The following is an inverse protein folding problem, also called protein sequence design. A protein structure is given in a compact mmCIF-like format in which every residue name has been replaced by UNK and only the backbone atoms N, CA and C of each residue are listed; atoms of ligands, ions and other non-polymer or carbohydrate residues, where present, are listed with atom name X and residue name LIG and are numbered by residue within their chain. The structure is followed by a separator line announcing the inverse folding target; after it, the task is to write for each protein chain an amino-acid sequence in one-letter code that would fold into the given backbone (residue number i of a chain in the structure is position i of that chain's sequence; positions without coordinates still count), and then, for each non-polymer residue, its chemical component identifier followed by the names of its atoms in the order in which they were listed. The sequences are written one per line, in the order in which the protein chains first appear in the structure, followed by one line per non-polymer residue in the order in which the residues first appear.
data_IF_785140477514
#
_entry.id   IF_785140477514
#
_cell.length_a   1.000
_cell.length_b   1.000
_cell.length_c   1.000
_cell.angle_alpha   90.00
_cell.angle_beta   90.00
_cell.angle_gamma   90.00
#
_symmetry.space_group_name_H-M   'P 1'
#
loop_
_entity.id
_entity.type
_entity.pdbx_description
1 polymer ?
#
# COMPACT_ATOMS: atom_id res chain seq x y z
N UNK A 1 92.11 22.73 -21.20
CA UNK A 1 92.05 21.57 -20.06
C UNK A 1 90.43 21.43 -19.39
N UNK A 2 89.80 20.41 -19.38
CA UNK A 2 88.58 20.06 -18.62
C UNK A 2 88.15 20.87 -17.54
N UNK A 3 86.67 20.84 -17.34
CA UNK A 3 85.77 19.54 -17.27
C UNK A 3 83.86 19.74 -17.48
N UNK A 4 83.37 19.08 -18.06
CA UNK A 4 82.30 18.32 -17.92
C UNK A 4 80.99 18.93 -17.63
N UNK A 5 80.15 18.60 -18.46
CA UNK A 5 78.77 18.79 -18.59
C UNK A 5 78.48 18.21 -17.31
N UNK A 6 77.01 19.17 -16.65
CA UNK A 6 75.67 18.20 -15.47
C UNK A 6 74.63 19.00 -16.08
N UNK A 7 73.74 18.03 -16.79
CA UNK A 7 72.47 18.43 -17.15
C UNK A 7 71.51 17.81 -16.14
N UNK A 8 70.96 18.64 -14.91
CA UNK A 8 69.89 18.40 -13.75
C UNK A 8 68.67 18.16 -14.42
N UNK A 9 68.46 16.74 -14.54
CA UNK A 9 67.16 16.80 -14.61
C UNK A 9 65.98 17.05 -13.64
N UNK A 10 64.91 18.42 -14.32
CA UNK A 10 64.32 18.20 -12.98
C UNK A 10 62.97 17.64 -12.70
N UNK A 11 62.99 16.84 -11.58
CA UNK A 11 61.70 16.24 -11.09
C UNK A 11 60.93 16.45 -10.14
N UNK A 12 60.22 17.71 -11.02
CA UNK A 12 59.01 18.23 -10.08
C UNK A 12 58.53 17.36 -9.73
N UNK A 13 58.40 17.39 -8.05
CA UNK A 13 57.26 16.23 -7.64
C UNK A 13 56.25 16.82 -7.63
N UNK A 14 55.16 16.55 -8.65
CA UNK A 14 53.79 16.42 -8.82
C UNK A 14 52.96 16.18 -7.32
N UNK A 15 53.09 16.61 -6.70
CA UNK A 15 51.49 16.52 -5.17
C UNK A 15 50.46 16.27 -5.98
N UNK A 16 50.28 15.38 -5.67
CA UNK A 16 48.73 14.78 -6.44
C UNK A 16 48.00 15.03 -5.32
N UNK A 17 47.50 16.14 -4.79
CA UNK A 17 46.45 16.62 -3.67
C UNK A 17 45.55 15.58 -3.80
N UNK A 18 45.04 14.32 -3.47
CA UNK A 18 44.65 13.37 -3.21
C UNK A 18 43.35 13.85 -2.48
N UNK A 19 41.82 14.57 -3.41
CA UNK A 19 40.95 14.92 -3.08
C UNK A 19 40.33 13.61 -2.12
N UNK A 20 40.57 13.60 -0.67
CA UNK A 20 39.68 12.69 -0.45
C UNK A 20 37.93 13.10 -0.58
N UNK A 21 37.63 11.47 -1.64
CA UNK A 21 36.58 11.28 -1.82
C UNK A 21 35.68 11.04 -0.68
N UNK A 22 35.22 11.99 -0.29
CA UNK A 22 34.44 11.92 1.04
C UNK A 22 33.21 10.35 0.70
N UNK A 23 33.30 9.44 1.26
CA UNK A 23 32.65 8.37 0.54
C UNK A 23 31.28 8.12 0.74
N UNK A 24 30.11 8.34 0.41
CA UNK A 24 28.80 8.50 0.62
C UNK A 24 28.04 7.60 -0.06
N UNK A 25 26.84 6.71 0.35
CA UNK A 25 26.14 6.40 -0.72
C UNK A 25 26.38 6.63 -1.89
N UNK A 26 25.72 7.81 -2.34
CA UNK A 26 25.80 8.38 -3.38
C UNK A 26 26.25 10.62 -3.16
N UNK A 27 26.84 10.69 -4.31
CA UNK A 27 27.09 12.23 -4.10
C UNK A 27 25.62 13.06 -4.28
N UNK A 28 24.88 13.86 -3.50
CA UNK A 28 23.84 14.50 -3.39
C UNK A 28 24.71 16.01 -4.89
N UNK A 29 24.12 15.73 -5.80
CA UNK A 29 24.03 17.12 -6.83
C UNK A 29 23.00 17.93 -7.44
N UNK A 30 21.74 17.78 -6.59
CA UNK A 30 20.74 18.28 -6.56
C UNK A 30 20.18 18.44 -5.34
N UNK A 31 18.94 19.79 -5.33
CA UNK A 31 18.08 19.33 -3.91
C UNK A 31 16.87 19.53 -4.38
N UNK A 32 16.07 19.67 -2.77
CA UNK A 32 14.73 19.28 -3.03
C UNK A 32 14.06 20.63 -3.55
N UNK A 33 13.10 20.61 -3.85
CA UNK A 33 12.07 21.66 -4.90
C UNK A 33 10.57 21.12 -5.41
N UNK A 34 10.10 21.93 -5.46
CA UNK A 34 8.79 21.87 -5.94
C UNK A 34 8.30 21.51 -6.84
N UNK A 35 9.30 21.43 -7.78
CA UNK A 35 9.34 20.98 -9.20
C UNK A 35 10.21 19.27 -9.17
N UNK A 36 11.01 19.40 -7.76
CA UNK A 36 11.45 18.00 -7.95
C UNK A 36 10.00 16.71 -7.05
N UNK A 37 9.48 17.55 -6.03
CA UNK A 37 8.19 16.80 -5.71
C UNK A 37 7.26 16.60 -6.88
N UNK A 38 7.26 17.41 -8.05
CA UNK A 38 6.41 17.14 -8.93
C UNK A 38 7.13 16.10 -10.28
N UNK A 39 8.28 15.85 -10.18
CA UNK A 39 8.95 14.68 -10.75
C UNK A 39 8.57 13.97 -10.06
N UNK A 40 8.92 13.57 -8.94
CA UNK A 40 8.33 12.28 -7.91
C UNK A 40 7.27 11.81 -7.85
N UNK A 41 6.02 12.92 -8.14
CA UNK A 41 4.59 12.75 -8.48
C UNK A 41 4.73 11.56 -9.38
N UNK A 42 4.80 12.03 -10.57
CA UNK A 42 5.20 11.93 -11.83
C UNK A 42 6.08 10.39 -11.50
N UNK A 43 6.50 10.17 -11.25
CA UNK A 43 7.27 8.95 -10.99
C UNK A 43 6.36 7.98 -10.30
N UNK A 44 5.59 8.07 -9.11
CA UNK A 44 4.95 7.85 -8.19
C UNK A 44 3.39 7.34 -9.59
N UNK A 45 3.12 8.40 -10.23
CA UNK A 45 1.97 8.12 -10.95
C UNK A 45 2.17 6.60 -12.01
N UNK A 46 3.38 6.94 -12.31
CA UNK A 46 3.72 6.08 -13.82
C UNK A 46 4.41 4.70 -13.16
N UNK A 47 4.52 4.57 -11.61
CA UNK A 47 5.09 3.52 -10.96
C UNK A 47 4.50 2.08 -11.27
N UNK A 48 4.84 1.32 -11.98
CA UNK A 48 4.29 -0.19 -12.21
C UNK A 48 3.85 -1.19 -10.98
N UNK A 49 3.10 -1.59 -11.02
CA UNK A 49 2.87 -2.37 -9.37
C UNK A 49 4.16 -3.80 -9.01
N UNK A 50 4.45 -3.94 -10.47
CA UNK A 50 5.75 -5.08 -9.95
C UNK A 50 7.31 -5.18 -10.24
N UNK A 51 7.14 -3.62 -9.55
CA UNK A 51 8.22 -2.81 -9.57
C UNK A 51 9.31 -3.33 -8.91
N UNK A 52 8.87 -3.97 -7.85
CA UNK A 52 9.95 -4.78 -6.74
C UNK A 52 10.05 -6.11 -6.97
N UNK A 53 9.26 -6.84 -7.60
CA UNK A 53 9.02 -8.03 -8.32
C UNK A 53 9.64 -8.68 -9.47
N UNK A 54 9.40 -7.63 -10.40
CA UNK A 54 9.93 -7.94 -11.95
C UNK A 54 11.08 -8.23 -12.03
N UNK A 55 11.47 -9.38 -13.06
CA UNK A 55 12.73 -10.14 -13.13
C UNK A 55 13.71 -9.43 -13.75
N UNK A 56 15.25 -8.87 -13.59
CA UNK A 56 15.88 -8.06 -14.39
C UNK A 56 15.99 -6.43 -14.40
N UNK A 57 15.22 -6.37 -13.55
CA UNK A 57 15.34 -4.64 -13.20
C UNK A 57 16.17 -4.99 -11.66
N UNK A 58 17.07 -3.22 -11.87
CA UNK A 58 17.81 -3.22 -10.82
C UNK A 58 17.51 -2.85 -9.14
N UNK A 59 15.67 -3.20 -9.32
CA UNK A 59 15.34 -3.33 -7.93
C UNK A 59 14.59 -4.10 -7.50
N UNK A 60 14.55 -5.24 -8.66
CA UNK A 60 14.19 -6.61 -8.35
C UNK A 60 14.74 -7.22 -7.13
N UNK A 61 13.52 -7.83 -6.35
CA UNK A 61 14.29 -8.61 -4.95
C UNK A 61 14.18 -7.71 -3.85
N UNK A 62 14.08 -6.52 -3.75
CA UNK A 62 13.78 -5.70 -2.64
C UNK A 62 12.06 -6.14 -1.84
N UNK A 63 12.36 -7.00 -0.71
CA UNK A 63 11.20 -6.63 0.20
C UNK A 63 10.97 -5.81 0.49
N UNK A 64 9.41 -5.23 0.80
CA UNK A 64 8.85 -4.49 1.44
C UNK A 64 7.62 -4.86 1.93
N UNK A 65 7.60 -4.18 3.49
CA UNK A 65 5.92 -3.62 4.15
C UNK A 65 5.74 -2.29 3.65
N UNK A 66 4.97 -1.71 4.46
CA UNK A 66 4.10 -0.96 4.17
C UNK A 66 5.37 0.86 4.21
N UNK A 67 5.66 0.56 5.11
CA UNK A 67 6.47 1.56 5.40
C UNK A 67 7.93 1.80 4.62
N UNK A 68 8.31 0.16 4.82
CA UNK A 68 9.50 0.21 3.90
C UNK A 68 9.15 0.94 2.27
N UNK A 69 8.57 0.45 1.29
CA UNK A 69 8.24 0.44 0.54
C UNK A 69 7.92 2.06 0.50
N UNK A 70 7.24 3.06 1.56
CA UNK A 70 7.38 4.47 1.55
C UNK A 70 8.58 4.99 1.40
N UNK A 71 9.84 4.75 2.18
CA UNK A 71 11.21 4.84 2.21
C UNK A 71 12.35 4.34 1.61
N UNK A 72 11.71 3.23 0.70
CA UNK A 72 12.49 2.99 -0.20
C UNK A 72 11.98 3.52 -2.24
N UNK A 73 10.94 3.83 -2.18
CA UNK A 73 10.57 4.46 -3.35
C UNK A 73 11.05 5.94 -3.53
N UNK A 74 11.32 6.45 -2.19
CA UNK A 74 11.93 8.03 -1.80
C UNK A 74 12.89 8.18 -1.95
N UNK A 75 13.94 6.94 -1.30
CA UNK A 75 15.30 6.61 -2.06
C UNK A 75 16.01 6.40 -3.04
N UNK A 76 15.02 5.19 -4.08
CA UNK A 76 15.24 5.61 -5.16
C UNK A 76 15.34 6.73 -5.84
N UNK A 77 14.12 7.50 -5.93
CA UNK A 77 13.86 8.58 -6.65
C UNK A 77 15.23 9.39 -6.36
N UNK A 78 15.49 9.49 -5.07
CA UNK A 78 16.08 10.35 -4.54
C UNK A 78 17.53 9.86 -5.24
N UNK A 79 18.04 8.81 -4.87
CA UNK A 79 19.07 8.21 -5.60
C UNK A 79 19.73 8.62 -7.05
N UNK A 80 18.12 8.20 -7.98
CA UNK A 80 18.53 8.51 -9.21
C UNK A 80 18.39 9.66 -9.99
N UNK A 81 17.81 11.18 -8.84
CA UNK A 81 18.10 12.28 -8.77
C UNK A 81 19.48 12.97 -8.64
N UNK A 82 19.92 12.25 -7.73
CA UNK A 82 20.79 12.65 -7.04
C UNK A 82 20.83 13.90 -6.15
N UNK A 83 19.53 13.86 -5.20
CA UNK A 83 18.79 14.59 -4.56
C UNK A 83 19.62 13.87 -2.86
N UNK A 84 19.55 14.71 -1.39
CA UNK A 84 19.88 14.01 -0.79
C UNK A 84 18.71 13.38 -0.08
N UNK A 85 19.30 12.74 1.02
CA UNK A 85 18.20 12.05 1.95
C UNK A 85 18.65 12.03 3.45
N UNK A 86 17.58 12.16 4.64
CA UNK A 86 18.35 12.35 6.14
C UNK A 86 17.07 11.91 6.58
N UNK A 87 16.76 10.71 7.15
CA UNK A 87 15.35 10.19 7.37
C UNK A 87 16.13 9.71 8.77
N UNK A 88 15.11 10.15 9.66
CA UNK A 88 15.33 9.79 11.51
C UNK A 88 14.85 7.86 11.79
N UNK A 89 15.85 7.07 12.51
CA UNK A 89 15.29 5.97 12.91
C UNK A 89 14.32 6.39 14.00
N UNK A 90 14.10 4.98 14.52
CA UNK A 90 13.49 4.54 16.10
C UNK A 90 14.49 5.11 17.08
N UNK A 91 15.38 5.40 17.15
CA UNK A 91 16.32 5.55 18.24
C UNK A 91 16.47 7.46 17.98
N UNK A 92 15.90 8.08 17.19
CA UNK A 92 16.07 9.07 16.81
C UNK A 92 17.71 10.06 15.95
N UNK A 93 18.21 8.70 15.21
CA UNK A 93 19.90 8.76 14.72
C UNK A 93 19.13 9.01 13.43
N UNK A 94 19.66 9.60 12.43
CA UNK A 94 19.74 9.94 11.27
C UNK A 94 20.78 8.94 10.55
N UNK A 95 20.06 8.71 8.95
CA UNK A 95 20.11 8.06 8.05
C UNK A 95 20.31 8.97 7.07
N UNK A 96 21.22 8.97 6.71
CA UNK A 96 21.76 10.09 5.71
C UNK A 96 22.39 9.37 4.29
N UNK A 97 22.40 9.74 2.63
CA UNK A 97 23.12 9.19 2.18
C UNK A 97 24.46 9.63 1.99
N UNK A 98 24.90 10.20 3.13
CA UNK A 98 26.05 10.99 3.38
C UNK A 98 26.90 10.19 3.96
N UNK A 99 26.69 9.11 4.68
CA UNK A 99 27.25 8.23 5.74
C UNK A 99 28.61 7.20 4.94
N UNK A 100 29.27 7.52 5.42
CA UNK A 100 30.26 6.24 4.89
C UNK A 100 30.38 5.08 5.48
N UNK A 101 29.49 4.17 6.07
CA UNK A 101 29.40 2.93 6.40
C UNK A 101 29.28 2.39 5.86
N UNK A 102 29.25 2.24 4.58
CA UNK A 102 29.30 1.20 3.01
C UNK A 102 30.43 1.07 2.06
N UNK A 103 31.40 2.02 3.31
CA UNK A 103 32.97 1.92 2.55
C UNK A 103 33.54 1.06 1.75
N UNK A 104 33.24 -0.41 2.58
CA UNK A 104 33.98 -1.42 2.04
C UNK A 104 33.17 -2.36 0.48
N UNK A 105 31.65 -1.41 0.57
CA UNK A 105 31.00 -1.79 -0.70
C UNK A 105 30.83 -1.12 -2.15
N UNK A 106 31.31 -1.59 -3.53
CA UNK A 106 31.16 -1.34 -4.65
C UNK A 106 30.37 -0.04 -4.55
N UNK A 107 30.38 1.11 -5.15
CA UNK A 107 29.65 2.42 -5.39
C UNK A 107 28.39 2.26 -5.94
N UNK A 108 27.30 2.96 -5.65
CA UNK A 108 26.21 2.98 -6.59
C UNK A 108 25.43 1.99 -6.12
N UNK A 109 24.86 0.94 -7.05
CA UNK A 109 23.45 -0.06 -6.91
C UNK A 109 23.76 -0.76 -5.19
N UNK A 110 25.35 -1.34 -5.44
CA UNK A 110 25.64 -1.99 -3.96
C UNK A 110 25.52 -1.50 -2.63
N UNK A 111 25.63 -0.06 -2.37
CA UNK A 111 25.39 0.57 -1.55
C UNK A 111 24.45 1.17 -1.09
N UNK A 112 23.57 1.23 -2.38
CA UNK A 112 22.05 1.52 -2.23
C UNK A 112 21.49 0.45 -1.34
N UNK A 113 21.66 0.00 -2.11
CA UNK A 113 20.76 -1.53 -1.51
C UNK A 113 21.18 -2.02 -0.04
N UNK A 114 22.42 -1.51 0.22
CA UNK A 114 22.59 -1.75 1.40
C UNK A 114 21.88 -0.87 2.56
N UNK A 115 22.09 0.31 2.12
CA UNK A 115 21.83 1.65 3.00
C UNK A 115 20.05 1.23 2.93
N UNK A 116 19.12 1.28 1.74
CA UNK A 116 18.29 0.46 2.20
C UNK A 116 17.27 -0.93 2.79
N UNK A 117 18.39 -1.62 2.80
CA UNK A 117 18.30 -2.77 3.79
C UNK A 117 18.20 -1.92 5.41
N UNK A 118 19.15 -1.11 5.23
CA UNK A 118 19.33 -0.60 6.68
C UNK A 118 18.18 0.16 7.12
N UNK A 119 17.84 0.85 5.80
CA UNK A 119 16.82 2.43 6.53
C UNK A 119 15.30 0.91 7.07
N UNK A 120 14.93 -0.36 6.57
CA UNK A 120 14.12 -1.01 6.34
C UNK A 120 13.88 -1.38 7.81
N UNK A 121 15.24 -2.06 8.19
CA UNK A 121 15.49 -2.69 9.77
C UNK A 121 15.48 -1.45 10.92
N UNK A 122 15.32 -0.12 10.27
CA UNK A 122 15.53 0.65 11.33
C UNK A 122 14.55 1.88 11.43
N UNK A 123 13.33 1.92 10.26
CA UNK A 123 12.17 2.90 10.30
C UNK A 123 11.01 1.80 10.42
N UNK A 124 10.02 2.79 10.62
CA UNK A 124 8.58 1.85 10.30
C UNK A 124 7.45 3.04 10.28
N UNK A 125 6.32 2.35 10.37
CA UNK A 125 5.13 3.57 10.20
C UNK A 125 5.34 4.73 11.35
N UNK A 126 5.58 4.18 12.26
CA UNK A 126 5.90 5.57 13.30
C UNK A 126 7.01 6.43 13.35
N UNK A 127 7.77 6.00 12.59
CA UNK A 127 9.22 6.84 12.05
C UNK A 127 8.48 7.91 11.13
N UNK A 128 7.95 7.26 10.28
CA UNK A 128 6.88 8.70 9.17
C UNK A 128 6.52 9.58 9.79
N UNK A 129 5.55 9.67 10.99
CA UNK A 129 5.19 10.66 11.74
C UNK A 129 6.42 12.36 11.93
N UNK A 130 7.71 11.40 12.17
CA UNK A 130 8.24 12.57 12.25
C UNK A 130 9.14 12.88 10.67
N UNK A 131 8.90 12.10 9.97
CA UNK A 131 9.56 12.69 8.71
C UNK A 131 8.68 13.08 7.31
N UNK A 132 7.56 13.42 7.95
CA UNK A 132 6.17 13.22 7.10
C UNK A 132 5.38 14.80 7.99
N UNK A 133 5.20 15.65 7.22
CA UNK A 133 3.92 16.92 7.99
C UNK A 133 2.38 16.58 7.43
N UNK A 134 1.45 16.90 7.70
CA UNK A 134 0.26 17.10 7.15
C UNK A 134 -0.06 18.31 6.04
N UNK A 135 -1.15 17.44 4.72
CA UNK A 135 -0.82 18.56 3.98
C UNK A 135 -2.74 19.38 4.01
N UNK A 136 -2.73 19.99 3.11
CA UNK A 136 -3.96 20.86 2.51
C UNK A 136 -4.42 19.75 1.92
N UNK A 137 -5.87 19.96 1.78
CA UNK A 137 -6.86 19.21 1.30
C UNK A 137 -7.45 19.79 0.09
N UNK A 138 -6.49 19.54 -1.22
CA UNK A 138 -7.05 20.29 -2.41
C UNK A 138 -6.30 19.22 -3.65
N UNK A 139 -6.43 19.78 -5.05
CA UNK A 139 -6.11 18.92 -5.91
C UNK A 139 -4.82 19.26 -5.98
N UNK A 140 -3.92 20.39 -5.53
CA UNK A 140 -2.89 20.58 -6.04
C UNK A 140 -1.65 19.69 -4.58
N UNK A 141 -2.16 20.00 -3.63
CA UNK A 141 -1.96 18.84 -2.86
C UNK A 141 -1.79 17.16 -2.08
N UNK A 142 -2.81 16.73 -2.66
CA UNK A 142 -3.25 15.60 -2.68
C UNK A 142 -3.41 14.83 -3.60
N UNK A 143 -2.33 14.63 -4.55
CA UNK A 143 -1.38 14.14 -5.75
C UNK A 143 -0.62 12.82 -5.68
N UNK A 144 -0.41 12.52 -6.86
CA UNK A 144 0.45 11.43 -7.12
C UNK A 144 2.06 11.51 -5.82
N UNK A 145 2.74 10.74 -5.06
CA UNK A 145 3.46 11.40 -4.54
C UNK A 145 3.21 11.39 -2.65
N UNK A 146 2.07 12.55 -3.03
CA UNK A 146 1.22 12.46 -0.99
C UNK A 146 1.09 11.20 -0.64
N UNK A 147 1.39 11.11 0.51
CA UNK A 147 0.68 9.97 1.20
C UNK A 147 -0.15 10.03 2.29
N UNK A 148 -1.24 8.83 2.19
CA UNK A 148 -2.05 8.82 3.60
C UNK A 148 -1.58 7.90 4.25
N UNK A 149 -1.38 8.64 5.72
CA UNK A 149 -1.00 7.63 6.62
C UNK A 149 -2.02 7.49 7.67
N UNK A 150 -2.15 6.17 7.80
CA UNK A 150 -3.29 5.60 9.45
C UNK A 150 -2.34 5.28 10.64
N UNK A 151 -2.71 6.06 11.26
CA UNK A 151 -1.62 5.60 12.86
C UNK A 151 -2.92 5.84 13.43
N UNK A 152 -3.61 5.55 14.03
CA UNK A 152 -4.82 5.10 15.25
C UNK A 152 -4.21 4.67 16.29
N UNK A 153 -4.90 5.59 17.49
CA UNK A 153 -4.36 5.22 18.65
C UNK A 153 -4.90 4.11 19.33
N UNK A 154 -4.65 3.38 20.32
CA UNK A 154 -5.28 2.42 21.68
C UNK A 154 -6.75 2.92 21.27
N UNK A 155 -7.62 2.40 21.34
CA UNK A 155 -9.05 2.94 21.07
C UNK A 155 -9.76 3.69 20.56
N UNK A 156 -8.66 4.57 19.33
CA UNK A 156 -8.73 5.72 18.17
C UNK A 156 -9.46 4.58 17.26
N UNK A 157 -10.84 4.28 17.07
CA UNK A 157 -11.50 3.42 15.59
C UNK A 157 -11.33 1.80 16.20
N UNK A 158 -12.30 1.49 15.36
CA UNK A 158 -12.50 -0.43 15.38
C UNK A 158 -11.36 -1.06 15.68
N UNK A 159 -11.56 -2.09 16.36
CA UNK A 159 -10.37 -2.82 16.21
C UNK A 159 -9.96 -3.53 15.33
N UNK A 160 -10.87 -3.19 13.82
CA UNK A 160 -10.98 -4.38 12.61
C UNK A 160 -9.71 -3.17 11.72
N UNK A 161 -9.38 -2.06 12.04
CA UNK A 161 -8.56 -1.05 11.67
C UNK A 161 -7.60 -0.08 12.94
N UNK A 162 -7.46 -0.94 13.33
CA UNK A 162 -6.40 -1.10 14.79
C UNK A 162 -4.88 -0.99 14.29
N UNK A 163 -4.48 -1.25 12.92
CA UNK A 163 -3.08 -1.32 12.44
C UNK A 163 -2.78 -0.31 11.60
N UNK A 164 -1.41 0.30 12.22
CA UNK A 164 -0.68 0.91 11.45
C UNK A 164 -0.35 0.95 9.69
N UNK A 165 -0.72 2.00 8.90
CA UNK A 165 -0.30 1.34 7.47
C UNK A 165 -0.52 2.78 6.80
N UNK A 166 1.04 2.99 6.17
CA UNK A 166 0.53 3.65 4.94
C UNK A 166 0.62 3.70 3.51
N UNK A 167 -0.10 4.43 2.95
CA UNK A 167 -0.13 4.19 1.21
C UNK A 167 0.27 5.78 0.27
N UNK A 168 0.92 5.27 -0.85
CA UNK A 168 0.99 6.36 -1.85
C UNK A 168 -0.42 7.01 -2.22
N UNK A 169 -0.73 8.43 -3.08
CA UNK A 169 -0.84 8.43 -3.39
C UNK A 169 -0.47 8.06 -5.02
N UNK A 170 -1.41 7.49 -6.12
CA UNK A 170 -1.09 7.01 -6.82
C UNK A 170 -1.35 7.84 -8.45
N UNK A 171 -2.71 8.23 -7.77
CA UNK A 171 -3.60 8.98 -8.87
C UNK A 171 -4.58 9.42 -8.46
N UNK A 172 -5.04 10.91 -8.97
CA UNK A 172 -6.27 11.80 -8.57
C UNK A 172 -7.33 11.35 -9.52
N UNK A 173 -8.35 10.86 -10.02
CA UNK A 173 -9.09 10.89 -11.06
C UNK A 173 -9.95 12.07 -11.35
N UNK A 174 -11.08 12.18 -12.40
CA UNK A 174 -11.50 13.69 -12.71
C UNK A 174 -12.05 13.81 -11.57
N UNK A 175 -13.46 12.77 -11.12
CA UNK A 175 -14.62 12.45 -10.01
C UNK A 175 -13.64 12.91 -8.43
N UNK A 176 -12.35 13.06 -8.63
CA UNK A 176 -11.74 13.06 -7.00
C UNK A 176 -11.36 11.50 -6.69
N UNK A 177 -11.62 10.83 -7.23
CA UNK A 177 -11.07 9.19 -7.05
C UNK A 177 -10.11 9.28 -6.84
N UNK A 178 -9.61 8.51 -5.40
CA UNK A 178 -8.01 8.30 -5.35
C UNK A 178 -7.85 7.05 -5.59
N UNK A 179 -6.90 7.23 -6.47
CA UNK A 179 -6.05 5.54 -6.26
C UNK A 179 -5.18 5.57 -4.99
N UNK A 180 -4.40 4.65 -4.47
CA UNK A 180 -3.59 4.15 -3.23
C UNK A 180 -2.75 3.05 -4.01
N UNK A 181 -1.20 3.29 -2.99
CA UNK A 181 -0.39 2.01 -3.37
C UNK A 181 0.19 2.11 -2.47
N UNK A 182 0.57 0.75 -1.91
CA UNK A 182 0.82 0.18 -0.85
C UNK A 182 1.40 -1.32 -1.02
N UNK A 183 2.64 -1.37 0.01
CA UNK A 183 2.89 -2.83 0.32
C UNK A 183 1.95 -3.52 1.54
N UNK A 184 2.40 -4.30 2.53
CA UNK A 184 1.73 -4.87 3.22
C UNK A 184 3.05 -5.66 4.08
N UNK A 185 2.24 -6.03 5.68
CA UNK A 185 2.97 -6.91 6.23
C UNK A 185 2.69 -8.73 6.07
N UNK A 186 3.52 -9.04 6.31
CA UNK A 186 5.04 -8.93 6.90
C UNK A 186 6.07 -8.61 5.50
N UNK A 187 7.41 -8.04 5.79
CA UNK A 187 7.93 -7.28 4.29
C UNK A 187 8.17 -9.25 3.66
N UNK A 188 7.80 -8.47 2.15
CA UNK A 188 7.91 -9.84 1.47
C UNK A 188 8.88 -9.01 0.01
N UNK A 189 9.16 -10.12 -1.06
CA UNK A 189 9.54 -9.09 -2.33
C UNK A 189 8.05 -9.76 -3.23
N UNK A 190 6.92 -8.66 -3.64
CA UNK A 190 6.14 -9.12 -4.16
C UNK A 190 5.57 -7.70 -4.81
N UNK A 191 4.08 -7.68 -5.55
CA UNK A 191 3.50 -6.94 -5.99
C UNK A 191 2.98 -5.99 -5.07
N UNK A 192 3.43 -4.28 -5.50
CA UNK A 192 2.55 -3.24 -4.42
C UNK A 192 0.88 -3.42 -4.88
N UNK A 193 0.39 -3.09 -3.63
CA UNK A 193 -1.35 -3.70 -3.78
C UNK A 193 -1.90 -1.88 -4.38
N UNK A 194 -2.77 -2.30 -5.35
CA UNK A 194 -3.56 -0.72 -5.57
C UNK A 194 -5.03 -0.88 -5.32
N UNK A 195 -5.39 0.17 -4.96
CA UNK A 195 -6.66 0.27 -4.07
C UNK A 195 -7.06 1.64 -4.59
N UNK A 196 -8.37 1.45 -5.16
CA UNK A 196 -9.23 2.83 -5.63
C UNK A 196 -9.76 2.84 -4.28
N UNK A 197 -10.32 4.65 -4.21
CA UNK A 197 -11.80 5.13 -3.60
C UNK A 197 -10.41 5.41 -2.03
N UNK A 198 -11.58 5.39 -0.84
CA UNK A 198 -10.66 6.58 0.26
C UNK A 198 -10.62 5.29 0.80
N UNK A 199 -9.10 5.43 1.52
CA UNK A 199 -9.32 4.21 2.76
C UNK A 199 -9.59 4.63 4.29
N UNK A 200 -9.00 5.34 4.59
CA UNK A 200 -9.29 5.84 6.09
C UNK A 200 -9.82 7.02 6.27
N UNK A 201 -10.16 7.60 7.24
CA UNK A 201 -10.38 8.79 8.14
C UNK A 201 -9.44 8.86 9.02
N UNK A 202 -8.89 10.29 9.56
CA UNK A 202 -8.09 10.65 9.95
C UNK A 202 -8.60 10.58 11.13
N UNK A 203 -8.54 9.90 12.14
CA UNK A 203 -9.23 9.54 13.23
C UNK A 203 -8.59 10.72 14.84
N UNK A 204 -7.00 11.05 14.35
CA UNK A 204 -6.32 11.66 15.15
C UNK A 204 -5.33 12.86 13.91
N UNK A 205 -4.57 13.62 14.89
CA UNK A 205 -3.55 13.93 13.89
C UNK A 205 -2.21 13.55 13.49
N UNK A 206 -2.36 11.93 13.77
CA UNK A 206 -1.49 11.34 13.40
C UNK A 206 -1.38 10.76 11.59
N UNK A 207 -2.88 10.28 11.86
CA UNK A 207 -3.40 9.82 10.54
C UNK A 207 -3.58 11.33 9.07
N UNK A 208 -4.27 10.88 8.04
CA UNK A 208 -4.74 12.09 7.43
C UNK A 208 -3.30 11.76 6.55
N UNK A 209 -3.97 12.70 5.01
CA UNK A 209 -2.75 13.01 4.14
C UNK A 209 -1.43 14.25 4.34
N UNK A 210 -0.24 13.53 3.66
CA UNK A 210 1.00 14.24 4.21
C UNK A 210 1.75 14.28 3.42
N UNK A 211 2.65 14.77 3.26
CA UNK A 211 4.02 14.91 2.12
C UNK A 211 5.31 15.13 3.23
N UNK A 212 6.55 14.51 2.64
CA UNK A 212 7.78 13.94 3.11
C UNK A 212 8.45 15.79 3.20
N UNK A 213 9.19 15.95 4.72
CA UNK A 213 9.71 17.05 4.52
C UNK A 213 11.40 16.41 4.00
N UNK A 214 11.98 18.18 3.80
CA UNK A 214 12.50 17.98 2.80
C UNK A 214 14.15 17.72 3.82
N UNK A 215 15.45 17.02 3.90
CA UNK A 215 16.31 17.22 4.39
C UNK A 215 16.89 18.44 4.89
N UNK A 216 17.22 19.06 6.37
CA UNK A 216 17.70 19.97 6.86
C UNK A 216 16.28 20.98 7.02
N UNK A 217 14.95 20.91 6.69
CA UNK A 217 13.70 21.55 6.67
C UNK A 217 13.01 21.45 7.95
N UNK A 218 13.41 20.17 8.73
CA UNK A 218 12.46 19.66 10.21
C UNK A 218 12.29 20.85 10.96
N UNK A 219 12.59 22.13 10.98
CA UNK A 219 12.70 23.08 12.33
C UNK A 219 11.85 24.31 11.15
N UNK A 220 11.50 24.08 10.15
CA UNK A 220 10.37 24.85 9.45
C UNK A 220 9.27 25.29 9.92
N UNK A 221 8.18 25.62 10.34
CA UNK A 221 6.62 26.43 10.22
C UNK A 221 5.90 25.19 9.42
N UNK A 222 5.15 24.59 9.62
CA UNK A 222 4.10 23.85 8.89
C UNK A 222 3.76 25.02 7.29
N UNK A 223 3.22 26.26 7.71
CA UNK A 223 2.69 27.18 6.78
C UNK A 223 3.62 27.47 6.01
N UNK A 224 5.25 27.66 6.18
CA UNK A 224 6.48 27.59 5.19
C UNK A 224 6.44 26.33 4.27
N UNK A 225 5.96 25.55 4.44
CA UNK A 225 5.93 24.10 3.78
C UNK A 225 5.43 23.90 2.74
N UNK A 226 5.85 23.42 1.78
CA UNK A 226 4.66 23.15 0.46
C UNK A 226 3.77 22.34 1.01
N UNK A 227 2.40 23.29 0.73
CA UNK A 227 0.79 22.68 1.14
C UNK A 227 0.63 22.39 2.42
N UNK A 228 1.72 23.10 3.63
CA UNK A 228 1.40 22.42 5.00
C UNK A 228 0.59 23.07 5.18
N UNK A 229 -0.72 22.06 6.10
CA UNK A 229 -1.85 22.65 6.50
C UNK A 229 -2.45 21.69 7.48
N UNK A 230 -3.09 21.91 8.70
CA UNK A 230 -4.16 21.33 9.67
C UNK A 230 -5.36 20.77 9.18
N UNK A 231 -6.05 21.49 8.22
CA UNK A 231 -7.81 21.59 7.84
C UNK A 231 -7.91 20.51 8.03
N UNK A 232 -7.68 19.16 7.36
CA UNK A 232 -8.18 18.14 6.98
C UNK A 232 -8.50 17.62 8.78
N UNK A 233 -8.01 17.88 9.64
CA UNK A 233 -8.62 17.62 11.13
C UNK A 233 -9.77 18.26 11.17
N UNK A 234 -10.31 18.96 10.79
CA UNK A 234 -11.54 19.87 10.54
C UNK A 234 -12.74 19.77 10.02
N UNK A 235 -12.61 19.11 9.09
CA UNK A 235 -12.91 18.90 7.59
C UNK A 235 -14.36 17.87 7.73
N UNK A 236 -14.70 17.45 8.96
CA UNK A 236 -16.06 16.60 8.98
C UNK A 236 -16.48 15.84 9.92
N UNK A 237 -16.20 16.97 11.35
CA UNK A 237 -16.34 16.88 12.35
C UNK A 237 -15.94 15.40 12.93
N UNK A 238 -14.79 14.99 12.86
CA UNK A 238 -14.08 13.80 13.07
C UNK A 238 -14.56 13.83 14.70
N UNK A 239 -15.30 12.45 15.27
CA UNK A 239 -15.77 12.30 16.82
C UNK A 239 -14.47 10.81 17.01
N UNK A 240 -13.55 10.71 17.91
CA UNK A 240 -13.37 9.67 18.38
C UNK A 240 -14.22 8.54 18.80
N UNK A 241 -13.24 7.80 18.99
CA UNK A 241 -14.30 6.64 19.09
C UNK A 241 -14.67 6.77 20.48
N UNK A 242 -13.57 7.06 21.46
CA UNK A 242 -14.71 7.37 23.00
C UNK A 242 -15.74 8.21 22.79
N UNK A 243 -15.78 9.39 21.90
CA UNK A 243 -16.89 10.09 21.89
C UNK A 243 -17.83 9.52 21.03
N UNK A 244 -17.97 7.96 20.28
CA UNK A 244 -18.87 7.69 19.69
C UNK A 244 -19.68 6.62 20.60
N UNK A 245 -20.94 6.42 20.45
CA UNK A 245 -21.23 5.58 21.19
C UNK A 245 -21.39 3.89 21.60
N UNK A 246 -21.27 3.54 21.98
CA UNK A 246 -20.04 1.62 22.11
C UNK A 246 -20.48 1.23 20.71
N UNK A 247 -20.14 0.09 20.89
CA UNK A 247 -19.03 -0.80 20.13
C UNK A 247 -20.46 -1.49 19.46
N UNK A 248 -21.49 -1.31 19.64
CA UNK A 248 -22.63 -2.06 19.33
C UNK A 248 -23.30 -1.44 17.69
N UNK A 249 -24.07 -1.82 17.38
CA UNK A 249 -24.90 -1.33 15.98
C UNK A 249 -24.62 0.23 15.79
N UNK A 250 -25.01 0.87 17.09
CA UNK A 250 -24.90 2.51 16.79
C UNK A 250 -23.93 3.22 16.75
N UNK A 251 -22.51 2.29 17.50
CA UNK A 251 -20.87 3.05 17.29
C UNK A 251 -20.72 2.58 15.88
N UNK A 252 -20.71 1.33 15.55
CA UNK A 252 -20.82 1.31 13.67
C UNK A 252 -21.42 2.33 12.75
N UNK A 253 -22.46 2.15 13.00
CA UNK A 253 -23.20 3.02 11.81
C UNK A 253 -22.75 4.74 12.19
N UNK A 254 -22.26 5.07 13.46
CA UNK A 254 -21.93 6.43 13.54
C UNK A 254 -20.60 6.47 12.85
N UNK A 255 -19.52 5.38 12.90
CA UNK A 255 -18.12 5.68 12.19
C UNK A 255 -18.45 5.30 11.20
N UNK A 256 -19.28 4.79 10.35
CA UNK A 256 -20.42 4.32 8.50
C UNK A 256 -20.23 5.58 8.07
N UNK A 257 -21.05 6.38 8.97
CA UNK A 257 -21.38 8.01 8.67
C UNK A 257 -19.99 8.76 8.70
N UNK A 258 -19.22 8.93 9.65
CA UNK A 258 -17.54 9.37 9.90
C UNK A 258 -16.83 9.46 8.44
N UNK A 259 -16.85 8.27 7.86
CA UNK A 259 -16.39 7.65 6.87
C UNK A 259 -17.15 8.10 5.39
N UNK A 260 -18.10 7.66 5.71
CA UNK A 260 -18.57 8.92 4.17
C UNK A 260 -18.55 10.69 4.34
N UNK A 261 -18.96 10.86 5.31
CA UNK A 261 -18.85 12.55 5.52
C UNK A 261 -17.10 12.63 4.90
N UNK A 262 -16.22 12.25 5.76
CA UNK A 262 -14.93 12.45 5.15
C UNK A 262 -14.68 12.26 3.36
N UNK A 263 -14.90 10.85 3.32
CA UNK A 263 -14.94 10.83 1.79
C UNK A 263 -15.30 11.67 0.93
N UNK A 264 -16.91 12.44 1.16
CA UNK A 264 -17.00 13.06 0.49
C UNK A 264 -17.00 14.44 0.19
N UNK A 265 -16.25 15.19 1.59
CA UNK A 265 -15.59 16.38 1.98
C UNK A 265 -14.41 16.47 1.24
N UNK A 266 -13.28 15.35 1.36
CA UNK A 266 -11.90 15.46 0.19
C UNK A 266 -12.61 15.38 -0.91
N UNK A 267 -13.32 14.71 -1.41
CA UNK A 267 -13.57 14.78 -3.10
C UNK A 267 -14.31 15.67 -3.27
N UNK A 268 -14.64 16.48 -2.74
CA UNK A 268 -15.43 17.85 -3.14
C UNK A 268 -14.38 18.95 -3.40
N UNK A 269 -13.10 18.69 -2.30
CA UNK A 269 -12.15 19.48 -2.49
C UNK A 269 -11.08 19.24 -3.89
N UNK A 270 -10.92 17.81 -3.81
CA UNK A 270 -10.32 17.31 -4.98
C UNK A 270 -10.57 16.70 -6.42
N UNK A 271 -11.45 17.11 -6.75
CA UNK A 271 -12.06 16.44 -8.04
C UNK A 271 -12.11 17.98 -8.98
N UNK A 272 -12.04 17.25 -10.14
CA UNK A 272 -11.41 18.23 -11.09
C UNK A 272 -12.48 19.17 -11.59
N UNK A 273 -12.12 20.65 -12.01
CA UNK A 273 -12.99 22.04 -12.76
C UNK A 273 -14.09 21.22 -13.94
N UNK A 274 -15.11 20.43 -13.61
CA UNK A 274 -16.18 20.25 -14.76
C UNK A 274 -16.35 18.92 -14.06
N UNK A 275 -15.91 18.58 -12.61
CA UNK A 275 -16.55 17.11 -12.06
C UNK A 275 -17.63 17.33 -11.81
N UNK A 276 -18.60 16.48 -11.76
CA UNK A 276 -20.14 16.51 -11.22
C UNK A 276 -20.26 16.36 -10.01
N UNK A 277 -21.04 16.56 -9.33
CA UNK A 277 -21.72 16.21 -7.96
C UNK A 277 -21.42 14.58 -7.54
N UNK A 278 -21.82 13.74 -8.36
CA UNK A 278 -21.57 12.53 -8.14
C UNK A 278 -20.12 11.65 -9.13
N UNK A 279 -19.91 11.33 -8.74
CA UNK A 279 -18.65 10.45 -9.46
C UNK A 279 -19.22 9.33 -10.58
N UNK A 280 -18.22 9.79 -11.80
CA UNK A 280 -18.63 9.47 -13.12
C UNK A 280 -19.15 7.37 -12.89
N UNK A 281 -20.33 7.13 -13.22
CA UNK A 281 -20.38 5.83 -13.16
C UNK A 281 -19.52 4.74 -13.55
N UNK A 282 -18.99 5.15 -14.28
CA UNK A 282 -18.06 4.35 -15.51
C UNK A 282 -16.16 4.49 -14.44
N UNK A 283 -16.09 5.37 -14.00
CA UNK A 283 -14.78 5.76 -12.89
C UNK A 283 -15.04 4.68 -11.93
N UNK A 284 -16.46 5.31 -11.04
CA UNK A 284 -16.77 4.38 -10.09
C UNK A 284 -16.66 2.97 -10.18
N UNK A 285 -17.34 2.17 -11.10
CA UNK A 285 -17.40 0.79 -11.56
C UNK A 285 -15.83 0.21 -11.61
N UNK A 286 -15.28 0.82 -12.67
CA UNK A 286 -13.56 0.73 -13.10
C UNK A 286 -12.90 0.46 -11.30
N UNK A 287 -13.18 1.27 -10.57
CA UNK A 287 -12.50 1.32 -9.12
C UNK A 287 -13.17 -0.03 -8.05
N UNK A 288 -14.08 -0.43 -8.23
CA UNK A 288 -14.64 -1.38 -7.86
C UNK A 288 -14.12 -2.45 -7.96
N UNK A 289 -14.22 -2.40 -10.14
CA UNK A 289 -13.95 -3.64 -10.15
C UNK A 289 -12.55 -3.74 -9.79
N UNK A 290 -11.92 -2.67 -10.20
CA UNK A 290 -10.24 -2.94 -9.47
C UNK A 290 -9.39 -3.08 -8.36
N UNK A 291 -10.52 -3.19 -7.52
CA UNK A 291 -10.01 -3.92 -6.24
C UNK A 291 -10.71 -4.87 -5.91
N UNK A 292 -11.78 -5.40 -6.35
CA UNK A 292 -12.40 -6.42 -6.20
C UNK A 292 -11.18 -7.63 -7.29
N UNK A 293 -10.62 -7.17 -8.25
CA UNK A 293 -9.83 -8.07 -9.30
C UNK A 293 -8.48 -8.15 -8.73
N UNK A 294 -7.64 -6.88 -8.34
CA UNK A 294 -6.75 -7.27 -7.38
C UNK A 294 -6.98 -8.19 -5.99
N UNK A 295 -8.02 -8.03 -5.09
CA UNK A 295 -8.12 -8.97 -4.09
C UNK A 295 -8.25 -10.35 -4.50
N UNK A 296 -8.85 -10.96 -5.38
CA UNK A 296 -9.70 -11.88 -6.01
C UNK A 296 -8.26 -12.54 -6.43
N UNK A 297 -7.14 -11.96 -7.30
CA UNK A 297 -6.08 -12.17 -7.46
C UNK A 297 -5.01 -12.88 -6.68
N UNK A 298 -4.83 -11.46 -5.62
CA UNK A 298 -3.86 -11.73 -4.82
C UNK A 298 -4.48 -13.50 -3.61
N UNK A 299 -5.78 -13.61 -3.51
CA UNK A 299 -6.81 -14.90 -3.11
C UNK A 299 -6.15 -16.10 -3.73
N UNK A 300 -6.20 -15.92 -4.92
CA UNK A 300 -5.93 -16.59 -5.58
C UNK A 300 -4.37 -17.63 -5.49
N UNK A 301 -3.43 -16.34 -5.62
CA UNK A 301 -1.68 -16.42 -5.52
C UNK A 301 -2.16 -17.26 -3.66
N UNK A 302 -2.77 -16.88 -2.81
CA UNK A 302 -2.37 -17.26 -1.24
C UNK A 302 -3.06 -18.77 -1.31
N UNK A 303 -4.55 -18.75 -1.97
CA UNK A 303 -4.66 -20.56 -2.24
C UNK A 303 -4.15 -21.05 -2.59
N UNK A 304 -3.36 -20.83 -3.76
CA UNK A 304 -2.26 -21.83 -4.16
C UNK A 304 -1.11 -22.49 -3.89
N UNK A 305 -0.50 -21.24 -2.77
CA UNK A 305 0.52 -21.22 -2.06
C UNK A 305 0.43 -22.10 -1.11
N UNK A 306 -0.39 -21.97 0.15
CA UNK A 306 -0.70 -22.50 0.79
C UNK A 306 -1.41 -23.95 0.64
N UNK A 307 -2.03 -24.50 -0.64
CA UNK A 307 -2.22 -25.78 -0.93
C UNK A 307 -1.02 -26.60 -1.40
N UNK A 308 0.38 -25.46 -2.27
CA UNK A 308 1.55 -26.35 -2.57
C UNK A 308 1.82 -26.69 -1.37
N UNK A 309 2.17 -25.55 -0.26
CA UNK A 309 2.90 -25.76 0.94
C UNK A 309 2.15 -27.04 1.95
N UNK A 310 0.96 -27.43 2.27
CA UNK A 310 0.54 -28.36 2.52
C UNK A 310 0.16 -29.61 1.99
N UNK A 311 0.61 -29.45 0.65
CA UNK A 311 1.09 -31.24 0.10
C UNK A 311 2.25 -31.22 0.23
N UNK A 312 3.26 -29.97 0.09
CA UNK A 312 4.53 -30.33 0.08
C UNK A 312 5.46 -30.54 1.80
N UNK A 313 5.00 -30.42 2.48
CA UNK A 313 5.50 -30.06 3.58
C UNK A 313 4.92 -30.84 4.90
N UNK A 314 3.62 -31.37 4.66
CA UNK A 314 1.84 -31.97 5.17
C UNK A 314 1.99 -33.36 4.32
N UNK A 315 2.32 -33.71 3.16
CA UNK A 315 1.96 -34.52 2.14
C UNK A 315 -0.01 -34.86 2.15
N UNK A 316 -0.08 -33.28 2.71
CA UNK A 316 -1.74 -33.52 2.38
C UNK A 316 -2.61 -33.90 3.37
N UNK A 317 -1.96 -34.35 4.92
CA UNK A 317 -2.29 -34.98 5.94
C UNK A 317 -2.20 -34.07 7.29
N UNK A 318 -2.76 -34.03 8.55
CA UNK A 318 -2.68 -33.39 9.87
C UNK A 318 -2.87 -31.73 9.50
N UNK A 319 -2.25 -30.91 10.49
CA UNK A 319 -2.69 -29.65 10.45
C UNK A 319 -1.85 -28.67 10.43
N UNK A 320 -1.73 -27.27 9.34
CA UNK A 320 -0.45 -26.32 9.43
C UNK A 320 -0.11 -25.84 10.72
N UNK A 321 0.54 -25.27 10.74
CA UNK A 321 1.92 -24.60 11.89
C UNK A 321 0.63 -22.95 12.22
N UNK A 322 0.94 -22.58 13.23
CA UNK A 322 0.66 -20.98 13.20
C UNK A 322 0.96 -20.24 12.46
N UNK A 323 2.31 -20.38 11.98
CA UNK A 323 2.99 -19.15 11.24
C UNK A 323 2.64 -19.82 9.64
N UNK A 324 2.15 -20.74 9.40
CA UNK A 324 1.70 -21.01 8.12
C UNK A 324 -0.02 -20.79 8.44
N UNK A 325 -0.75 -20.76 8.88
CA UNK A 325 -1.99 -20.18 9.05
C UNK A 325 -1.72 -18.69 8.81
N UNK A 326 -0.90 -17.84 9.40
CA UNK A 326 -1.05 -16.42 9.40
C UNK A 326 -0.24 -16.52 7.90
N UNK A 327 0.53 -17.09 7.46
CA UNK A 327 1.31 -16.82 6.05
C UNK A 327 -0.16 -17.29 4.86
N UNK A 328 -0.65 -18.20 5.47
CA UNK A 328 -1.63 -18.70 3.87
C UNK A 328 -3.08 -18.75 4.08
N UNK A 329 -3.76 -18.24 5.12
CA UNK A 329 -5.08 -18.70 5.49
C UNK A 329 -5.15 -16.72 4.62
N UNK A 330 -6.99 -17.07 4.64
CA UNK A 330 -7.55 -15.46 4.24
C UNK A 330 -8.40 -14.75 4.92
N UNK A 331 -8.83 -15.24 6.05
CA UNK A 331 -9.69 -14.40 6.44
C UNK A 331 -10.28 -12.81 6.24
N UNK A 332 -8.69 -12.20 6.58
CA UNK A 332 -8.98 -11.03 6.26
C UNK A 332 -8.87 -10.16 4.72
N UNK A 333 -9.07 -11.16 4.04
CA UNK A 333 -8.68 -11.10 2.43
C UNK A 333 -10.04 -10.98 1.83
N UNK A 334 -10.85 -12.26 2.35
CA UNK A 334 -11.85 -12.71 2.09
C UNK A 334 -13.23 -11.37 2.60
N UNK A 335 -13.19 -10.81 3.97
CA UNK A 335 -13.38 -9.91 4.53
C UNK A 335 -13.63 -8.90 3.78
N UNK A 336 -12.16 -8.35 2.94
CA UNK A 336 -11.79 -7.18 2.10
C UNK A 336 -12.98 -7.48 0.59
N UNK A 337 -12.93 -8.63 0.09
CA UNK A 337 -13.42 -9.09 -1.14
C UNK A 337 -14.68 -8.85 -0.92
N UNK A 338 -15.54 -9.38 0.60
CA UNK A 338 -16.69 -9.05 0.33
C UNK A 338 -17.26 -7.66 0.49
N UNK A 339 -16.40 -6.72 1.65
CA UNK A 339 -16.85 -5.00 1.45
C UNK A 339 -16.63 -4.55 0.25
N UNK A 340 -15.71 -5.06 -0.36
CA UNK A 340 -15.63 -4.53 -2.10
C UNK A 340 -16.96 -5.40 -2.80
N UNK A 341 -17.22 -5.88 -2.96
CA UNK A 341 -18.50 -6.86 -3.12
C UNK A 341 -19.70 -6.05 -3.07
N UNK A 342 -19.96 -6.08 -1.68
CA UNK A 342 -21.28 -4.94 -1.03
C UNK A 342 -21.64 -3.18 -2.00
N UNK A 343 -20.05 -2.72 -2.06
CA UNK A 343 -19.86 -1.64 -2.93
C UNK A 343 -20.23 -1.83 -4.71
N UNK A 344 -20.12 -3.31 -5.50
CA UNK A 344 -20.46 -3.55 -6.53
C UNK A 344 -21.91 -3.35 -7.59
N UNK A 345 -22.64 -3.76 -6.63
CA UNK A 345 -24.23 -4.04 -6.72
C UNK A 345 -24.57 -2.79 -7.12
N UNK A 346 -24.54 -1.55 -6.03
CA UNK A 346 -25.02 0.04 -6.25
C UNK A 346 -23.90 0.72 -7.34
N UNK A 347 -22.68 0.47 -7.71
CA UNK A 347 -21.68 0.75 -8.99
C UNK A 347 -22.21 0.70 -9.96
N UNK A 348 -22.01 -0.70 -10.41
CA UNK A 348 -22.60 -1.52 -10.96
C UNK A 348 -24.20 -1.13 -12.23
N UNK A 349 -25.23 -1.16 -11.08
CA UNK A 349 -26.61 -0.48 -11.12
C UNK A 349 -26.73 0.72 -11.78
N UNK A 350 -25.95 1.76 -11.32
CA UNK A 350 -25.69 2.98 -11.71
C UNK A 350 -24.88 2.95 -12.81
N UNK A 351 -23.64 2.14 -13.16
CA UNK A 351 -23.35 1.97 -14.45
C UNK A 351 -24.08 1.62 -15.66
N UNK A 352 -24.39 0.18 -15.76
CA UNK A 352 -25.75 -0.03 -16.50
C UNK A 352 -26.75 0.84 -17.00
N UNK A 353 -27.02 1.97 -16.00
CA UNK A 353 -28.14 2.79 -16.29
C UNK A 353 -27.79 3.96 -17.15
N UNK A 354 -26.49 3.88 -16.66
CA UNK A 354 -26.10 4.89 -17.54
C UNK A 354 -25.60 4.89 -18.98
N UNK A 355 -25.70 3.45 -19.42
CA UNK A 355 -25.47 3.25 -20.36
C UNK A 355 -27.12 2.48 -20.86
N UNK A 356 -28.19 3.24 -20.52
CA UNK A 356 -29.49 2.85 -21.28
C UNK A 356 -29.87 1.25 -21.27
N UNK A 357 -29.44 0.64 -19.96
CA UNK A 357 -30.44 -0.95 -19.82
C UNK A 357 -31.62 -0.85 -19.26
N UNK A 358 -32.70 -1.47 -19.81
CA UNK A 358 -33.99 -1.54 -19.63
C UNK A 358 -34.08 -2.50 -19.09
N UNK A 359 -33.16 -4.03 -18.79
CA UNK A 359 -33.16 -4.92 -17.68
C UNK A 359 -31.92 -4.30 -17.19
N UNK A 360 -32.50 -3.98 -15.99
CA UNK A 360 -30.59 -3.92 -14.74
C UNK A 360 -30.32 -5.75 -14.71
N UNK A 361 -31.49 -6.28 -14.55
CA UNK A 361 -30.71 -7.71 -13.69
C UNK A 361 -30.37 -8.02 -15.20
N UNK A 362 -30.49 -8.60 -16.00
CA UNK A 362 -29.73 -9.11 -17.15
C UNK A 362 -28.40 -8.41 -17.92
N UNK A 363 -28.56 -6.97 -17.34
CA UNK A 363 -27.06 -6.26 -17.75
C UNK A 363 -26.09 -6.35 -16.65
N UNK A 364 -26.82 -6.49 -15.78
CA UNK A 364 -25.36 -6.90 -14.27
C UNK A 364 -25.25 -7.91 -14.72
N UNK A 365 -26.08 -9.53 -14.55
CA UNK A 365 -25.70 -10.73 -15.26
C UNK A 365 -24.45 -10.55 -16.51
N UNK A 366 -24.94 -9.51 -16.85
CA UNK A 366 -23.40 -10.35 -18.56
C UNK A 366 -22.73 -9.60 -17.90
N UNK A 367 -22.63 -8.13 -17.21
CA UNK A 367 -21.44 -7.33 -16.71
C UNK A 367 -20.78 -8.45 -15.83
N UNK A 368 -21.20 -9.08 -15.18
CA UNK A 368 -20.48 -10.14 -13.77
C UNK A 368 -19.58 -11.10 -14.75
N UNK A 369 -20.81 -11.78 -15.53
CA UNK A 369 -20.04 -12.78 -16.28
C UNK A 369 -19.09 -12.68 -17.08
N UNK A 370 -18.65 -11.60 -17.53
CA UNK A 370 -17.22 -11.39 -18.35
C UNK A 370 -16.05 -11.00 -17.42
N UNK A 371 -16.09 -11.08 -15.93
CA UNK A 371 -14.57 -11.01 -15.30
C UNK A 371 -14.56 -12.74 -15.40
N UNK A 372 -13.76 -13.45 -15.20
CA UNK A 372 -13.55 -14.81 -15.22
C UNK A 372 -11.98 -14.60 -14.15
N UNK A 373 -11.80 -16.11 -13.98
CA UNK A 373 -10.63 -15.61 -13.04
C UNK A 373 -10.52 -17.41 -12.64
N UNK A 374 -9.71 -17.72 -13.74
CA UNK A 374 -8.37 -19.05 -13.25
C UNK A 374 -7.99 -19.52 -11.89
N UNK A 375 -8.51 -20.07 -11.57
CA UNK A 375 -8.37 -20.52 -10.08
C UNK A 375 -7.52 -21.79 -10.15
N UNK A 376 -7.61 -22.61 -11.08
CA UNK A 376 -6.78 -23.71 -11.23
C UNK A 376 -6.63 -24.04 -12.44
N UNK A 377 -5.26 -24.33 -13.22
CA UNK A 377 -5.12 -24.87 -14.27
C UNK A 377 -6.59 -25.17 -15.15
N UNK A 378 -7.44 -24.71 -15.97
CA UNK A 378 -8.72 -24.94 -16.92
C UNK A 378 -9.49 -24.85 -15.75
N UNK A 379 -9.81 -24.24 -14.89
CA UNK A 379 -11.16 -24.29 -13.88
C UNK A 379 -11.22 -22.57 -13.93
N UNK A 380 -11.95 -22.16 -13.55
CA UNK A 380 -12.61 -20.78 -13.81
C UNK A 380 -13.87 -21.11 -12.98
N UNK A 381 -13.32 -19.77 -12.31
CA UNK A 381 -15.13 -18.97 -11.66
C UNK A 381 -15.18 -17.72 -12.82
N UNK A 382 -16.89 -17.23 -12.29
CA UNK A 382 -17.11 -15.53 -12.74
C UNK A 382 -17.62 -14.80 -11.84
N UNK A 383 -17.30 -13.90 -11.76
CA UNK A 383 -17.87 -12.31 -10.87
C UNK A 383 -19.40 -13.09 -10.32
N UNK A 384 -20.32 -13.33 -11.05
CA UNK A 384 -21.30 -14.30 -10.77
C UNK A 384 -21.19 -15.18 -9.71
N UNK A 385 -20.46 -16.11 -9.69
CA UNK A 385 -20.11 -17.21 -8.97
C UNK A 385 -19.44 -16.93 -7.93
N UNK A 386 -18.20 -15.53 -7.22
CA UNK A 386 -18.18 -15.15 -6.61
C UNK A 386 -18.93 -14.17 -6.07
N UNK A 387 -19.81 -13.30 -6.12
CA UNK A 387 -20.71 -12.44 -5.74
C UNK A 387 -21.62 -13.54 -4.91
N UNK A 388 -21.78 -14.28 -5.53
CA UNK A 388 -22.89 -15.85 -4.87
C UNK A 388 -22.50 -16.29 -3.33
N UNK A 389 -21.47 -16.73 -4.08
CA UNK A 389 -20.68 -17.47 -3.30
C UNK A 389 -20.18 -16.82 -1.82
N UNK A 390 -19.62 -15.52 -2.16
CA UNK A 390 -19.77 -14.34 -0.84
C UNK A 390 -20.40 -13.73 -0.03
N UNK A 391 -21.58 -13.78 -0.87
CA UNK A 391 -23.03 -13.01 -0.26
C UNK A 391 -23.97 -13.99 0.45
N UNK A 392 -24.04 -15.17 -0.20
CA UNK A 392 -24.92 -16.54 0.02
C UNK A 392 -24.58 -17.05 1.26
N UNK A 393 -23.10 -16.85 1.86
CA UNK A 393 -22.48 -18.02 2.73
C UNK A 393 -21.84 -19.57 2.32
N UNK A 394 -22.73 -19.67 1.06
CA UNK A 394 -22.59 -21.85 0.86
C UNK A 394 -20.92 -21.83 1.10
N UNK A 395 -20.14 -21.36 0.13
CA UNK A 395 -18.71 -22.37 0.51
C UNK A 395 -17.69 -20.86 -0.05
N UNK A 396 -17.75 -19.80 -0.17
CA UNK A 396 -16.54 -19.06 -0.39
C UNK A 396 -16.03 -18.39 0.78
N UNK A 397 -16.18 -19.16 2.34
CA UNK A 397 -15.46 -18.25 3.17
C UNK A 397 -14.37 -19.54 3.89
N UNK A 398 -13.97 -20.77 3.29
CA UNK A 398 -13.44 -21.75 3.74
C UNK A 398 -11.67 -20.52 3.61
N UNK A 399 -11.47 -20.18 4.70
CA UNK A 399 -10.50 -19.20 4.38
C UNK A 399 -9.14 -20.55 4.71
N UNK A 400 -9.17 -21.33 6.08
CA UNK A 400 -8.01 -22.27 5.72
C UNK A 400 -7.23 -23.34 4.69
N UNK A 401 -6.17 -22.92 5.02
CA UNK A 401 -5.09 -23.23 3.92
C UNK A 401 -5.04 -24.70 3.64
N UNK A 402 -5.40 -25.59 4.83
CA UNK A 402 -5.61 -27.50 4.22
C UNK A 402 -6.66 -27.59 3.29
N UNK A 403 -7.89 -26.58 2.95
CA UNK A 403 -8.60 -26.92 1.80
C UNK A 403 -7.75 -26.73 0.13
N UNK A 404 -8.66 -27.75 -0.57
CA UNK A 404 -8.29 -27.57 -1.59
C UNK A 404 -8.79 -26.30 -2.43
N UNK A 405 -7.75 -25.90 -2.98
CA UNK A 405 -8.48 -24.76 -4.00
C UNK A 405 -9.40 -24.46 -4.74
N UNK A 406 -10.03 -25.65 -5.37
CA UNK A 406 -11.60 -25.85 -5.62
C UNK A 406 -12.27 -25.58 -4.42
N UNK A 407 -12.66 -26.38 -3.78
CA UNK A 407 -13.18 -26.27 -2.08
C UNK A 407 -13.17 -24.84 -1.25
N UNK A 408 -12.35 -24.00 -1.48
CA UNK A 408 -11.74 -22.55 -1.13
C UNK A 408 -12.51 -21.73 -2.10
N UNK A 409 -12.78 -21.87 -3.15
CA UNK A 409 -13.13 -21.35 -4.55
C UNK A 409 -15.27 -21.54 -4.52
N UNK A 410 -15.66 -22.40 -3.51
CA UNK A 410 -17.11 -23.30 -4.03
C UNK A 410 -16.99 -24.05 -5.72
N UNK A 411 -16.08 -24.53 -5.90
CA UNK A 411 -16.30 -24.97 -7.11
C UNK A 411 -15.83 -26.96 -6.35
N UNK A 412 -16.34 -27.48 -6.28
CA UNK A 412 -16.76 -28.88 -6.00
C UNK A 412 -17.05 -29.19 -4.66
N UNK A 413 -16.84 -30.20 -3.73
CA UNK A 413 -16.85 -31.18 -3.12
C UNK A 413 -16.45 -30.35 -2.23
N UNK A 414 -17.12 -29.59 -0.76
CA UNK A 414 -16.81 -29.03 0.41
C UNK A 414 -16.69 -30.29 1.27
N UNK A 415 -15.41 -30.58 1.70
CA UNK A 415 -15.39 -31.64 2.96
C UNK A 415 -15.96 -31.09 3.76
N UNK A 416 -17.08 -31.50 4.50
CA UNK A 416 -18.57 -31.33 5.65
C UNK A 416 -17.08 -30.77 6.42
N UNK A 417 -17.67 -30.03 7.86
CA UNK A 417 -17.04 -29.51 8.82
C UNK A 417 -16.63 -30.56 9.89
N UNK A 418 -17.52 -31.51 10.25
CA UNK A 418 -17.38 -32.81 10.69
C UNK A 418 -16.29 -33.78 10.49
N UNK A 419 -15.95 -33.87 9.02
CA UNK A 419 -14.93 -34.45 8.49
C UNK A 419 -13.63 -34.36 8.53
N UNK A 420 -13.36 -32.87 8.87
CA UNK A 420 -12.21 -31.65 9.04
C UNK A 420 -11.59 -31.86 9.67
N UNK A 421 -9.90 -32.77 9.86
CA UNK A 421 -9.40 -32.76 11.01
C UNK A 421 -8.38 -31.75 11.99
N UNK A 422 -8.53 -30.41 11.27
CA UNK A 422 -7.75 -29.47 12.26
C UNK A 422 -9.19 -28.48 12.68
N UNK A 423 -10.24 -28.54 13.29
CA UNK A 423 -11.18 -27.87 14.01
C UNK A 423 -10.53 -26.98 14.59
N UNK A 424 -9.76 -27.17 15.04
CA UNK A 424 -9.43 -25.89 16.51
C UNK A 424 -8.53 -24.59 16.24
N UNK A 425 -7.92 -24.34 14.83
CA UNK A 425 -7.56 -22.94 14.40
C UNK A 425 -8.44 -21.81 14.05
N UNK A 426 -9.66 -22.75 13.18
CA UNK A 426 -10.99 -21.74 12.98
C UNK A 426 -11.24 -20.49 13.91
N UNK A 427 -11.62 -20.75 15.25
CA UNK A 427 -11.95 -19.48 16.28
C UNK A 427 -10.48 -18.41 16.53
N UNK A 428 -9.62 -18.84 16.43
CA UNK A 428 -8.54 -18.07 16.67
C UNK A 428 -8.03 -16.83 15.80
N UNK A 429 -8.72 -17.01 14.08
CA UNK A 429 -8.65 -15.95 13.28
C UNK A 429 -9.35 -15.71 12.51
N UNK A 430 -10.77 -16.30 12.89
CA UNK A 430 -12.05 -15.75 12.74
C UNK A 430 -12.04 -14.41 13.74
N UNK A 431 -11.89 -12.80 13.25
CA UNK A 431 -12.73 -11.96 14.16
C UNK A 431 -14.00 -12.38 15.04
N UNK A 432 -13.90 -12.29 16.16
CA UNK A 432 -15.31 -12.71 16.83
C UNK A 432 -16.47 -11.85 16.00
N UNK A 433 -17.42 -12.84 16.07
CA UNK A 433 -18.77 -12.63 16.02
C UNK A 433 -19.68 -11.98 14.60
N UNK A 434 -19.83 -12.82 13.80
CA UNK A 434 -21.51 -12.47 13.20
C UNK A 434 -22.00 -14.00 12.48
N UNK A 435 -22.22 -15.05 13.53
CA UNK A 435 -23.25 -15.97 12.99
C UNK A 435 -24.62 -16.13 13.93
N UNK A 436 -25.30 -15.21 13.97
CA UNK A 436 -26.73 -14.78 14.24
C UNK A 436 -27.39 -13.56 13.88
N UNK A 437 -27.37 -13.64 12.69
CA UNK A 437 -28.62 -12.29 12.16
C UNK A 437 -28.02 -12.70 10.64
#
# INVERSE_FOLDING_TARGET
MFAKKMAWLAFGVMMTVGTAANAAVWTTRAQWSEQKEKEFAKFINELPLDFFSRPGTPYSGISTDCADAAYVLRTIFAYENGLPVDFENWEKKDLSNTTNNYDHLEAGLPRLKKFMSDLRWATDTSTLLRETYPIAINRNSVRPGAMFLHMPKKGEGPKVYASAHVFYVQNVGPSGLVTYISSTVPAAVRNLNARNGYVFTPFNVNSGYRAWKWPNTGTQALETRLHGSLEQFRLGNWKTFAELPDNGDGGRSALQRQMQNWTAAVRERIKGSGAGRTINPTEELNAVIGNILGGVNDRIKIVQDGWRVYQSRYGGRGCMTESDYDNYSTPSRDTRIQQELMYLAPAATRYVRSKGATNVNIALKKLYASYRFEIMPGQFVDLNQITDGFLTTKALSISEPEHSPLARWGVGAVMVKSQWQCPQRASQYYGAERINR
#
